data_IF_162335581363
#
_entry.id   IF_162335581363
#
_cell.length_a   1.000
_cell.length_b   1.000
_cell.length_c   1.000
_cell.angle_alpha   90.00
_cell.angle_beta   90.00
_cell.angle_gamma   90.00
#
_symmetry.space_group_name_H-M   'P 1'
#
loop_
_entity.id
_entity.type
_entity.pdbx_description
1 polymer ?
#
# COMPACT_ATOMS: atom_id res chain seq x y z
N UNK A 1 31.07 13.55 0.12
CA UNK A 1 29.71 14.56 0.36
C UNK A 1 28.81 14.00 -0.89
N UNK A 2 28.91 13.78 -2.13
CA UNK A 2 27.87 12.96 -3.14
C UNK A 2 27.24 11.65 -2.27
N UNK A 3 28.25 11.12 -2.17
CA UNK A 3 28.14 9.70 -1.60
C UNK A 3 27.26 9.53 -0.22
N UNK A 4 27.63 10.85 0.72
CA UNK A 4 26.79 10.86 1.49
C UNK A 4 25.59 11.18 2.01
N UNK A 5 25.37 11.75 0.50
CA UNK A 5 23.73 12.40 0.27
C UNK A 5 22.86 11.84 -0.51
N UNK A 6 23.32 10.57 -1.24
CA UNK A 6 23.23 9.71 -1.73
C UNK A 6 22.41 8.55 -0.61
N UNK A 7 23.45 7.73 0.49
CA UNK A 7 22.81 7.09 1.46
C UNK A 7 21.60 7.91 2.21
N UNK A 8 22.11 9.04 2.54
CA UNK A 8 21.15 9.98 3.50
C UNK A 8 19.67 9.95 2.76
N UNK A 9 19.61 9.98 1.32
CA UNK A 9 18.25 10.00 0.80
C UNK A 9 17.67 8.36 0.62
N UNK A 10 18.36 7.32 0.31
CA UNK A 10 18.08 6.07 0.54
C UNK A 10 17.58 5.73 1.81
N UNK A 11 18.24 6.23 3.34
CA UNK A 11 17.70 6.40 4.73
C UNK A 11 16.12 6.87 4.76
N UNK A 12 16.13 7.86 3.99
CA UNK A 12 14.75 8.56 3.72
C UNK A 12 13.68 8.10 3.30
N UNK A 13 14.08 7.67 2.05
CA UNK A 13 12.93 6.62 1.40
C UNK A 13 12.93 5.01 1.91
N UNK A 14 13.76 4.48 3.00
CA UNK A 14 13.70 3.84 3.79
C UNK A 14 12.12 4.04 4.49
N UNK A 15 12.40 4.68 5.41
CA UNK A 15 11.65 5.85 6.21
C UNK A 15 10.17 5.83 5.55
N UNK A 16 9.91 6.25 4.24
CA UNK A 16 8.52 6.44 3.12
C UNK A 16 8.19 5.47 3.64
N UNK A 17 9.12 3.66 2.97
CA UNK A 17 8.60 2.82 2.53
C UNK A 17 7.78 2.51 3.91
N UNK A 18 8.15 2.27 5.09
CA UNK A 18 7.69 2.25 6.30
C UNK A 18 6.48 2.91 6.40
N UNK A 19 6.35 4.00 6.55
CA UNK A 19 5.23 4.90 6.47
C UNK A 19 4.15 4.27 5.20
N UNK A 20 3.91 4.62 4.07
CA UNK A 20 3.53 3.87 3.12
C UNK A 20 2.55 2.81 3.69
N UNK A 21 3.25 1.40 3.72
CA UNK A 21 3.27 0.16 4.33
C UNK A 21 2.50 0.21 5.80
N UNK A 22 2.99 0.89 6.42
CA UNK A 22 1.66 0.85 8.10
C UNK A 22 0.32 1.55 7.60
N UNK A 23 0.33 2.66 7.02
CA UNK A 23 -0.65 3.56 6.64
C UNK A 23 -1.59 2.44 5.85
N UNK A 24 -0.44 1.80 4.74
CA UNK A 24 -1.56 0.78 3.92
C UNK A 24 -2.12 -0.57 4.95
N UNK A 25 -1.35 -0.77 6.20
CA UNK A 25 -1.94 -1.26 7.37
C UNK A 25 -3.25 -1.45 8.08
N UNK A 26 -3.10 0.37 8.46
CA UNK A 26 -4.21 0.83 8.53
C UNK A 26 -5.64 0.99 7.92
N UNK A 27 -5.14 0.81 6.72
CA UNK A 27 -6.83 0.93 5.57
C UNK A 27 -7.15 -0.62 5.05
N UNK A 28 -5.97 -0.88 5.25
CA UNK A 28 -6.74 -2.69 5.41
C UNK A 28 -7.82 -3.26 6.70
N UNK A 29 -6.93 -2.88 7.71
CA UNK A 29 -7.69 -3.04 8.75
C UNK A 29 -8.83 -2.37 9.03
N UNK A 30 -9.48 -1.13 8.95
CA UNK A 30 -10.72 -0.65 8.64
C UNK A 30 -11.10 -1.23 7.44
N UNK A 31 -10.78 -1.27 6.25
CA UNK A 31 -11.70 -1.71 5.50
C UNK A 31 -12.64 -2.91 6.03
N UNK A 32 -11.47 -4.09 6.26
CA UNK A 32 -12.17 -5.36 6.81
C UNK A 32 -12.93 -5.22 7.70
N UNK A 33 -13.08 -4.09 8.56
CA UNK A 33 -13.44 -4.51 9.94
C UNK A 33 -15.08 -3.55 8.90
N UNK A 34 -14.83 -2.40 8.13
CA UNK A 34 -16.50 -2.08 7.99
C UNK A 34 -16.73 -3.46 6.99
N UNK A 35 -16.42 -3.84 6.42
CA UNK A 35 -16.88 -5.58 5.46
C UNK A 35 -17.25 -6.15 6.08
N UNK A 36 -16.52 -6.91 6.60
CA UNK A 36 -16.67 -7.75 8.44
C UNK A 36 -18.11 -7.40 9.15
N UNK A 37 -18.01 -6.03 9.58
CA UNK A 37 -18.96 -5.59 10.33
C UNK A 37 -20.65 -5.36 9.64
N UNK A 38 -20.38 -5.23 8.40
CA UNK A 38 -21.49 -5.08 7.31
C UNK A 38 -21.82 -6.14 7.07
N UNK A 39 -21.58 -7.12 7.24
CA UNK A 39 -21.92 -8.45 6.50
C UNK A 39 -22.49 -8.85 7.55
N UNK A 40 -21.30 -9.06 8.81
CA UNK A 40 -21.70 -9.82 9.83
C UNK A 40 -23.18 -9.68 10.35
N UNK A 41 -23.64 -7.89 10.42
CA UNK A 41 -24.60 -7.02 11.09
C UNK A 41 -26.34 -7.59 10.02
N UNK A 42 -25.74 -7.79 8.48
CA UNK A 42 -27.11 -8.30 8.14
C UNK A 42 -28.34 -8.79 8.28
N UNK A 43 -27.91 -9.89 8.73
CA UNK A 43 -28.70 -10.90 9.53
C UNK A 43 -29.61 -9.74 10.50
N UNK A 44 -28.97 -9.32 11.21
CA UNK A 44 -30.20 -8.66 12.29
C UNK A 44 -30.44 -7.49 11.72
N UNK A 45 -30.13 -6.76 10.84
CA UNK A 45 -30.24 -5.49 9.84
C UNK A 45 -31.98 -5.94 9.45
N UNK A 46 -31.94 -7.33 8.94
CA UNK A 46 -33.66 -7.67 8.13
C UNK A 46 -34.07 -8.28 9.24
N UNK A 47 -34.33 -8.23 10.65
CA UNK A 47 -34.81 -8.52 11.48
C UNK A 47 -35.68 -7.33 11.99
N UNK A 48 -34.88 -6.48 11.92
CA UNK A 48 -34.92 -4.93 12.82
C UNK A 48 -35.05 -4.09 11.91
N UNK A 49 -35.29 -4.44 10.75
CA UNK A 49 -35.07 -2.69 9.89
C UNK A 49 -35.77 -3.22 8.63
N UNK A 50 -36.97 -2.40 8.38
CA UNK A 50 -37.86 -2.70 6.96
C UNK A 50 -36.88 -2.20 5.66
N UNK A 51 -35.60 -3.61 5.47
CA UNK A 51 -34.90 -3.26 4.72
C UNK A 51 -35.52 -3.06 2.77
N UNK A 52 -36.14 -1.94 2.26
CA UNK A 52 -36.65 -1.56 1.08
C UNK A 52 -34.88 -1.42 -0.05
N UNK A 53 -35.81 -1.95 -1.44
CA UNK A 53 -34.31 -2.38 -2.26
C UNK A 53 -33.29 -1.36 -2.09
N UNK A 54 -33.38 0.01 -1.75
CA UNK A 54 -32.32 0.95 -1.84
C UNK A 54 -31.50 0.76 -0.47
N UNK A 55 -31.88 -0.06 0.59
CA UNK A 55 -31.18 -0.15 1.55
C UNK A 55 -30.25 -1.75 0.79
N UNK A 56 -30.22 -2.32 0.63
CA UNK A 56 -29.91 -3.85 -0.07
C UNK A 56 -28.94 -3.28 -0.97
N UNK A 57 -29.23 -2.06 -1.93
CA UNK A 57 -28.30 -1.62 -3.13
C UNK A 57 -27.31 -1.01 -1.66
N UNK A 58 -27.46 0.38 -1.07
CA UNK A 58 -26.66 0.67 -0.78
C UNK A 58 -25.56 0.20 0.24
N UNK A 59 -25.86 -1.18 1.02
CA UNK A 59 -24.81 -2.27 1.29
C UNK A 59 -24.08 -2.93 0.65
N UNK A 60 -24.50 -3.58 -0.75
CA UNK A 60 -23.80 -3.65 -1.55
C UNK A 60 -22.97 -2.96 -2.49
N UNK A 61 -23.23 -1.66 -2.40
CA UNK A 61 -22.29 -1.16 -2.67
C UNK A 61 -21.32 -0.57 -2.32
N UNK A 62 -21.39 -0.66 -0.72
CA UNK A 62 -20.63 0.02 0.68
C UNK A 62 -19.79 -1.24 0.37
N UNK A 63 -20.20 -2.52 0.57
CA UNK A 63 -19.63 -3.88 0.79
C UNK A 63 -18.12 -3.96 -0.19
N UNK A 64 -18.73 -3.51 -1.61
CA UNK A 64 -18.03 -3.91 -2.48
C UNK A 64 -17.06 -2.76 -3.14
N UNK A 65 -17.04 -1.63 -2.70
CA UNK A 65 -16.47 -0.50 -2.35
C UNK A 65 -15.23 -0.53 -1.23
N UNK A 66 -15.58 -1.22 -0.56
CA UNK A 66 -14.63 -1.65 0.92
C UNK A 66 -13.80 -3.38 0.23
N UNK A 67 -14.23 -4.12 -0.56
CA UNK A 67 -13.45 -5.26 -1.32
C UNK A 67 -12.67 -4.59 -2.16
N UNK A 68 -12.84 -3.27 -3.30
CA UNK A 68 -12.36 -2.53 -4.33
C UNK A 68 -10.79 -2.07 -3.46
N UNK A 69 -11.37 -1.12 -2.12
CA UNK A 69 -10.00 -0.58 -1.53
C UNK A 69 -9.34 -1.44 -0.88
N UNK A 70 -9.50 -3.20 -0.26
CA UNK A 70 -8.43 -3.47 -0.22
C UNK A 70 -7.75 -4.24 -1.29
N UNK A 71 -8.46 -4.49 -2.60
CA UNK A 71 -7.50 -5.01 -3.46
C UNK A 71 -6.40 -3.49 -3.79
N UNK A 72 -7.12 -2.68 -3.63
CA UNK A 72 -5.77 -1.23 -4.22
C UNK A 72 -4.85 -1.05 -2.94
N UNK A 73 -5.42 -1.44 -1.76
CA UNK A 73 -4.36 -1.52 -0.53
C UNK A 73 -3.03 -2.66 -1.12
N UNK A 74 -4.07 -3.89 -1.02
CA UNK A 74 -2.66 -4.92 -1.20
C UNK A 74 -2.06 -4.67 -2.25
N UNK A 75 -2.28 -4.15 -3.05
CA UNK A 75 -1.43 -3.98 -4.49
C UNK A 75 -0.40 -2.37 -4.02
N UNK A 76 -0.62 -1.69 -3.28
CA UNK A 76 -0.04 -1.02 -2.68
C UNK A 76 1.01 -1.32 -1.95
N UNK A 77 0.75 -2.11 -1.08
CA UNK A 77 1.75 -2.65 0.01
C UNK A 77 2.43 -3.49 -0.70
N UNK A 78 2.53 -3.96 -2.07
CA UNK A 78 3.78 -5.02 -2.78
C UNK A 78 4.29 -4.46 -2.39
N UNK A 79 5.82 -5.37 -2.25
CA UNK A 79 7.08 -4.54 -2.21
C UNK A 79 7.40 -4.01 -3.81
N UNK A 80 8.40 -3.21 -3.57
CA UNK A 80 8.90 -2.72 -5.09
C UNK A 80 10.21 -3.40 -5.04
N UNK A 81 10.11 -4.22 -6.30
CA UNK A 81 11.59 -4.85 -6.11
C UNK A 81 12.02 -4.06 -8.35
N UNK A 82 12.97 -3.00 -8.22
CA UNK A 82 13.57 -2.91 -9.35
C UNK A 82 14.27 -4.02 -9.53
N UNK A 83 14.64 -4.84 -11.06
CA UNK A 83 15.62 -5.47 -11.45
C UNK A 83 16.89 -5.36 -11.91
N UNK A 84 16.80 -3.91 -11.87
CA UNK A 84 17.71 -3.36 -13.17
C UNK A 84 19.85 -3.39 -12.14
N UNK A 85 20.48 -4.53 -12.50
CA UNK A 85 21.69 -4.45 -12.27
C UNK A 85 22.89 -4.86 -11.16
N UNK A 86 23.73 -5.38 -11.55
CA UNK A 86 24.48 -5.86 -10.50
C UNK A 86 24.75 -4.91 -9.53
N UNK A 87 24.17 -4.83 -8.04
CA UNK A 87 23.91 -3.85 -7.48
C UNK A 87 25.03 -4.66 -6.57
N UNK A 88 25.67 -4.29 -5.78
CA UNK A 88 26.71 -4.64 -4.15
C UNK A 88 26.01 -4.40 -3.02
N UNK A 89 24.84 -3.68 -3.33
CA UNK A 89 24.04 -3.00 -1.86
C UNK A 89 22.14 -3.27 -2.02
N UNK A 90 21.84 -3.40 -3.56
CA UNK A 90 20.48 -3.89 -3.13
C UNK A 90 20.37 -5.57 -2.95
N UNK A 91 19.88 -5.90 -1.85
CA UNK A 91 19.61 -7.17 -1.62
C UNK A 91 18.84 -8.32 -3.01
N UNK A 92 18.54 -7.72 -3.82
CA UNK A 92 18.06 -8.28 -4.83
C UNK A 92 18.88 -8.86 -6.40
N UNK A 93 19.95 -8.21 -5.86
CA UNK A 93 20.88 -8.10 -6.70
C UNK A 93 21.66 -9.39 -6.17
N UNK A 94 22.45 -9.16 -5.07
CA UNK A 94 23.10 -9.94 -3.96
C UNK A 94 22.26 -11.71 -4.34
N UNK A 95 21.01 -11.66 -3.42
CA UNK A 95 20.01 -12.73 -3.80
C UNK A 95 20.28 -13.88 -5.28
N UNK A 96 21.09 -12.89 -6.28
CA UNK A 96 21.09 -13.50 -7.44
C UNK A 96 22.88 -14.00 -7.99
N UNK A 97 23.19 -13.86 -7.16
CA UNK A 97 24.78 -13.78 -7.02
C UNK A 97 25.52 -14.69 -5.95
N UNK A 98 26.06 -15.58 -6.61
CA UNK A 98 26.98 -17.04 -5.83
C UNK A 98 27.28 -16.04 -4.66
N UNK A 99 27.54 -17.25 -3.65
CA UNK A 99 28.65 -16.54 -2.35
C UNK A 99 29.68 -15.73 -3.07
N UNK A 100 30.37 -16.82 -3.43
CA UNK A 100 31.83 -16.51 -3.88
C UNK A 100 31.89 -14.94 -5.27
N UNK A 101 30.95 -15.56 -5.54
CA UNK A 101 30.85 -14.04 -6.89
C UNK A 101 30.64 -12.26 -5.51
N UNK A 102 29.97 -12.65 -4.87
CA UNK A 102 29.43 -11.39 -4.24
C UNK A 102 30.49 -11.11 -2.91
N UNK A 103 31.21 -12.29 -2.54
CA UNK A 103 32.46 -11.73 -1.78
C UNK A 103 33.72 -11.11 -2.43
N UNK A 104 33.86 -11.79 -3.89
CA UNK A 104 34.91 -11.13 -4.73
C UNK A 104 34.41 -9.33 -5.39
N UNK A 105 33.25 -9.61 -5.45
CA UNK A 105 33.04 -8.07 -5.87
C UNK A 105 32.83 -7.35 -4.99
N UNK A 106 32.30 -7.42 -3.39
CA UNK A 106 32.50 -6.77 -2.40
C UNK A 106 33.79 -6.33 -1.72
N UNK A 107 34.51 -6.72 -2.28
CA UNK A 107 35.89 -7.08 -1.36
C UNK A 107 37.01 -6.12 -2.91
N UNK A 108 36.78 -6.11 -4.15
CA UNK A 108 37.13 -4.84 -4.97
C UNK A 108 37.09 -4.12 -4.71
N UNK A 109 38.07 -2.82 -4.74
CA UNK A 109 38.51 -1.45 -4.01
C UNK A 109 37.14 -1.03 -5.79
N UNK A 110 36.07 -1.18 -5.31
CA UNK A 110 35.33 -0.38 -6.36
C UNK A 110 36.36 1.09 -6.70
N UNK A 111 35.93 1.54 -8.04
CA UNK A 111 36.34 2.85 -8.71
C UNK A 111 35.04 3.54 -7.80
N UNK A 112 35.14 4.46 -7.07
CA UNK A 112 34.53 5.80 -6.71
C UNK A 112 33.08 6.01 -7.60
N UNK A 113 33.46 6.16 -8.65
CA UNK A 113 32.19 6.26 -9.65
C UNK A 113 31.49 4.94 -10.04
N UNK A 114 32.08 3.79 -10.18
CA UNK A 114 30.77 2.78 -10.15
C UNK A 114 29.89 2.72 -8.46
N UNK A 115 30.83 2.51 -7.65
CA UNK A 115 29.64 2.80 -6.19
C UNK A 115 28.67 4.12 -6.61
N UNK A 116 29.47 5.44 -6.78
CA UNK A 116 28.26 6.59 -7.07
C UNK A 116 27.33 6.54 -8.00
N UNK A 117 27.34 5.18 -9.21
CA UNK A 117 26.29 5.07 -10.04
C UNK A 117 25.77 4.45 -9.55
N UNK A 118 25.69 3.27 -8.87
CA UNK A 118 24.97 1.86 -8.01
C UNK A 118 23.81 3.18 -7.33
N UNK A 119 24.61 3.81 -6.03
CA UNK A 119 23.88 4.55 -5.75
C UNK A 119 22.93 6.11 -6.23
N UNK A 120 23.37 6.38 -7.46
CA UNK A 120 22.32 7.12 -7.75
C UNK A 120 20.89 5.99 -8.38
N UNK A 121 21.39 5.09 -8.99
CA UNK A 121 20.22 3.88 -9.63
C UNK A 121 19.22 3.80 -8.64
N UNK A 122 20.20 3.33 -7.63
CA UNK A 122 19.15 2.79 -6.13
C UNK A 122 18.12 4.49 -5.35
N UNK A 123 18.74 5.46 -5.57
CA UNK A 123 17.94 6.61 -5.10
C UNK A 123 16.76 6.68 -6.30
N UNK A 124 17.32 6.56 -7.55
CA UNK A 124 15.93 6.72 -8.90
C UNK A 124 15.21 5.56 -8.34
N UNK A 125 15.32 4.62 -8.60
CA UNK A 125 14.60 3.58 -8.37
C UNK A 125 13.39 3.17 -7.47
N UNK A 126 13.81 3.70 -5.86
CA UNK A 126 13.28 3.62 -4.90
C UNK A 126 12.36 4.62 -4.55
N UNK A 127 13.08 6.05 -5.48
CA UNK A 127 11.77 7.20 -5.81
C UNK A 127 11.05 6.78 -6.50
N UNK A 128 10.63 6.33 -7.65
CA UNK A 128 10.03 5.93 -8.88
C UNK A 128 8.64 4.61 -7.66
N UNK A 129 9.30 3.85 -7.08
CA UNK A 129 8.20 2.79 -6.46
C UNK A 129 7.57 3.02 -5.22
N UNK A 130 8.24 4.55 -4.58
CA UNK A 130 7.73 5.12 -3.68
C UNK A 130 6.56 5.94 -4.03
N UNK A 131 7.16 6.59 -5.62
CA UNK A 131 6.15 7.30 -5.95
C UNK A 131 4.74 6.88 -6.23
N UNK A 132 4.93 5.77 -6.94
CA UNK A 132 3.66 4.76 -7.45
C UNK A 132 2.44 4.01 -5.98
N UNK A 133 3.56 3.67 -4.86
CA UNK A 133 3.38 3.56 -3.70
C UNK A 133 2.10 4.25 -2.96
N UNK A 134 2.60 5.90 -3.18
CA UNK A 134 1.94 6.89 -2.60
C UNK A 134 0.59 7.22 -3.38
N UNK A 135 1.14 6.54 -4.69
CA UNK A 135 -0.40 7.26 -5.62
C UNK A 135 -1.40 6.21 -5.31
N UNK A 136 -1.30 4.94 -5.35
CA UNK A 136 -2.04 3.76 -5.13
C UNK A 136 -2.82 4.16 -3.62
N UNK A 137 -1.77 4.26 -2.50
CA UNK A 137 -2.24 4.66 -1.58
C UNK A 137 -3.44 5.83 -1.32
N UNK A 138 -3.28 6.71 -2.13
CA UNK A 138 -3.73 8.71 -2.48
C UNK A 138 -5.00 7.78 -2.99
N UNK A 139 -5.34 7.08 -4.06
CA UNK A 139 -6.47 6.44 -4.67
C UNK A 139 -7.50 5.48 -3.71
N UNK A 140 -6.87 4.85 -2.90
CA UNK A 140 -7.31 4.00 -1.56
C UNK A 140 -7.92 5.39 -0.47
N UNK A 141 -7.49 6.22 -0.55
CA UNK A 141 -7.45 7.00 0.77
C UNK A 141 -9.14 7.95 0.06
N UNK A 142 -9.05 8.32 -1.30
CA UNK A 142 -10.24 8.79 -2.06
C UNK A 142 -11.58 7.82 -1.74
N UNK A 143 -11.24 6.95 -2.53
CA UNK A 143 -12.14 5.94 -2.53
C UNK A 143 -12.97 5.61 -0.53
N UNK A 144 -11.83 5.28 0.28
CA UNK A 144 -12.68 5.26 1.53
C UNK A 144 -13.49 6.77 1.93
N UNK A 145 -12.83 7.98 1.55
CA UNK A 145 -13.96 9.33 1.38
C UNK A 145 -15.13 9.14 1.08
N UNK A 146 -15.10 8.56 -0.35
CA UNK A 146 -16.03 8.35 -0.92
C UNK A 146 -17.27 7.09 -0.16
N UNK A 147 -16.60 5.60 0.59
CA UNK A 147 -17.32 4.77 1.28
C UNK A 147 -17.51 5.76 2.41
N UNK A 148 -17.14 6.53 3.08
CA UNK A 148 -17.83 7.24 4.47
C UNK A 148 -19.02 7.97 4.17
N UNK A 149 -19.00 8.45 2.82
CA UNK A 149 -20.55 9.53 2.37
C UNK A 149 -21.01 8.41 1.86
N UNK A 150 -21.37 7.76 1.64
CA UNK A 150 -21.87 6.31 1.55
C UNK A 150 -22.52 6.01 2.93
N UNK A 151 -21.88 6.23 3.66
CA UNK A 151 -22.58 5.37 5.32
C UNK A 151 -23.58 6.10 5.48
N UNK A 152 -23.29 7.85 5.61
CA UNK A 152 -24.48 8.69 5.60
C UNK A 152 -26.07 8.46 5.18
N UNK A 153 -25.90 8.22 3.88
CA UNK A 153 -27.54 8.09 3.97
C UNK A 153 -27.81 6.09 4.36
N UNK A 154 -26.80 5.49 3.83
CA UNK A 154 -27.12 3.88 4.52
C UNK A 154 -27.77 3.95 5.97
N UNK A 155 -26.97 4.82 6.96
CA UNK A 155 -27.27 4.86 8.46
C UNK A 155 -28.51 5.85 8.56
N UNK A 156 -29.06 6.71 7.84
CA UNK A 156 -29.93 7.63 7.79
C UNK A 156 -31.39 6.42 7.21
N UNK A 157 -31.64 5.74 6.11
CA UNK A 157 -32.29 4.81 5.92
C UNK A 157 -32.68 3.67 7.19
N UNK A 158 -31.87 3.42 7.50
CA UNK A 158 -31.75 2.46 8.59
C UNK A 158 -32.42 2.58 9.96
N UNK A 159 -32.12 4.06 9.91
CA UNK A 159 -32.59 4.55 11.58
C UNK A 159 -34.37 4.83 10.81
N UNK A 160 -34.69 5.85 9.59
CA UNK A 160 -36.26 6.00 9.82
C UNK A 160 -36.89 4.78 8.84
N UNK A 161 -36.41 3.08 8.82
CA UNK A 161 -36.76 2.31 8.36
C UNK A 161 -36.62 1.45 9.50
N UNK A 162 -36.60 1.61 11.10
CA UNK A 162 -36.63 0.89 11.92
C UNK A 162 -37.74 0.45 12.54
N UNK A 163 -37.89 -1.18 12.73
CA UNK A 163 -39.13 -1.33 12.87
C UNK A 163 -40.16 -0.96 14.27
#
# INVERSE_FOLDING_TARGET
MEKDRLKFSIERFDHYYDSVNNKSAVFLGLSTFVVGGLVAAYPSLLQLVDCGIFVHILMLCTIGLGLAIMIVVIVASTPFLATDGNSIHFFGSISKMSREEYCEQSSLPNLEEDELHDLRVQVYQLSCGLTDKFNKLKRAGRLFTIQFFLFIPLILLIIFNLR
#
